data_IF_977192257669
#
_entry.id   IF_977192257669
#
_cell.length_a   1.000
_cell.length_b   1.000
_cell.length_c   1.000
_cell.angle_alpha   90.00
_cell.angle_beta   90.00
_cell.angle_gamma   90.00
#
_symmetry.space_group_name_H-M   'P 1'
#
loop_
_entity.id
_entity.type
_entity.pdbx_description
1 polymer ?
#
# COMPACT_ATOMS: atom_id res chain seq x y z
N UNK A 1 -13.25 -23.68 3.00
CA UNK A 1 -12.25 -23.16 2.50
C UNK A 1 -12.68 -22.50 0.91
N UNK A 2 -12.33 -21.63 1.28
CA UNK A 2 -12.93 -20.03 0.28
C UNK A 2 -12.15 -20.19 -0.88
N UNK A 3 -12.33 -21.05 -2.26
CA UNK A 3 -11.79 -20.59 -3.43
C UNK A 3 -11.40 -19.62 -3.95
N UNK A 4 -10.01 -19.79 -3.89
CA UNK A 4 -9.71 -18.29 -4.33
C UNK A 4 -9.38 -18.48 -5.55
N UNK A 5 -10.64 -17.95 -6.55
CA UNK A 5 -10.75 -17.82 -7.58
C UNK A 5 -9.01 -16.81 -8.48
N UNK A 6 -8.29 -17.49 -8.62
CA UNK A 6 -6.76 -16.89 -9.60
C UNK A 6 -7.43 -16.18 -10.75
N UNK A 7 -7.54 -14.70 -10.38
CA UNK A 7 -7.68 -13.81 -11.52
C UNK A 7 -6.66 -13.41 -12.30
N UNK A 8 -6.72 -14.05 -13.02
CA UNK A 8 -5.14 -13.95 -13.98
C UNK A 8 -5.15 -12.39 -14.58
N UNK A 9 -4.63 -11.49 -14.55
CA UNK A 9 -4.45 -10.42 -14.99
C UNK A 9 -4.21 -10.23 -16.37
N UNK A 10 -5.13 -9.14 -17.15
CA UNK A 10 -5.04 -9.66 -18.98
C UNK A 10 -3.44 -8.87 -19.19
N UNK A 11 -3.43 -9.62 -20.64
CA UNK A 11 -1.53 -9.61 -20.87
C UNK A 11 -1.93 -7.82 -21.82
N UNK A 12 -0.56 -7.40 -21.87
CA UNK A 12 -0.84 -5.97 -23.06
C UNK A 12 0.25 -6.45 -23.66
N UNK A 13 0.53 -6.53 -25.11
CA UNK A 13 1.16 -6.23 -26.55
C UNK A 13 1.57 -5.23 -26.94
N UNK A 14 2.81 -4.53 -26.61
CA UNK A 14 3.05 -3.24 -27.56
C UNK A 14 3.88 -3.27 -28.26
N UNK A 15 3.49 -3.09 -29.42
CA UNK A 15 4.54 -3.23 -30.76
C UNK A 15 5.09 -1.75 -31.25
N UNK A 16 6.17 -1.80 -31.61
CA UNK A 16 6.96 -0.93 -31.67
C UNK A 16 8.05 -1.27 -32.92
N UNK A 17 8.53 -0.32 -33.87
CA UNK A 17 10.08 -0.23 -34.86
C UNK A 17 10.91 -1.21 -34.10
N UNK A 18 11.31 -1.43 -32.55
CA UNK A 18 12.24 -2.10 -31.87
C UNK A 18 11.33 -3.71 -32.01
N UNK A 19 10.64 -3.67 -32.23
CA UNK A 19 9.87 -5.30 -31.66
C UNK A 19 8.89 -5.56 -31.07
N UNK A 20 8.53 -6.37 -30.24
CA UNK A 20 6.97 -6.63 -29.63
C UNK A 20 7.45 -6.86 -28.11
N UNK A 21 7.08 -6.21 -26.99
CA UNK A 21 7.15 -6.77 -26.00
C UNK A 21 5.42 -7.16 -25.03
N UNK A 22 5.82 -7.61 -23.97
CA UNK A 22 4.34 -7.86 -23.59
C UNK A 22 4.58 -7.57 -21.72
N UNK A 23 3.46 -7.21 -21.38
CA UNK A 23 3.31 -6.77 -20.08
C UNK A 23 1.86 -7.47 -19.13
N UNK A 24 1.96 -7.67 -18.02
CA UNK A 24 0.61 -7.89 -17.16
C UNK A 24 0.23 -5.95 -17.51
N UNK A 25 -0.89 -6.28 -16.86
CA UNK A 25 -1.88 -4.94 -17.25
C UNK A 25 -0.99 -3.85 -15.65
N UNK A 26 -0.38 -4.55 -14.25
CA UNK A 26 0.04 -4.02 -13.28
C UNK A 26 1.64 -3.67 -13.81
N UNK A 27 2.54 -4.33 -14.50
CA UNK A 27 3.29 -4.31 -14.75
C UNK A 27 3.24 -2.81 -15.93
N UNK A 28 2.63 -3.00 -16.15
CA UNK A 28 2.06 -1.84 -17.63
C UNK A 28 2.10 -0.71 -16.76
N UNK A 29 1.41 -0.77 -15.74
CA UNK A 29 0.88 0.33 -15.16
C UNK A 29 1.85 1.18 -14.07
N UNK A 30 2.80 0.18 -13.90
CA UNK A 30 4.09 0.40 -12.98
C UNK A 30 5.07 1.24 -13.82
N UNK A 31 4.81 1.37 -15.20
CA UNK A 31 6.26 2.11 -16.46
C UNK A 31 5.28 3.32 -16.04
N UNK A 32 4.00 3.72 -15.71
CA UNK A 32 3.35 5.07 -15.80
C UNK A 32 3.52 5.48 -14.65
N UNK A 33 4.16 4.76 -13.40
CA UNK A 33 5.14 4.99 -12.17
C UNK A 33 3.05 4.94 -11.32
N UNK A 34 2.14 3.99 -11.71
CA UNK A 34 0.94 3.17 -10.81
C UNK A 34 1.52 2.39 -10.16
N UNK A 35 1.57 2.14 -8.92
CA UNK A 35 1.46 1.45 -7.27
C UNK A 35 0.06 1.16 -7.08
N UNK A 36 -0.62 -0.26 -6.78
CA UNK A 36 -1.51 -0.68 -6.30
C UNK A 36 -1.38 -0.86 -5.49
N UNK A 37 -2.09 -0.71 -4.04
CA UNK A 37 -2.63 -1.30 -2.83
C UNK A 37 -4.18 -1.82 -2.86
N UNK A 38 -4.29 -2.91 -3.27
CA UNK A 38 -5.72 -3.42 -3.52
C UNK A 38 -6.55 -3.99 -2.78
N UNK A 39 -5.64 -4.80 -1.64
CA UNK A 39 -5.82 -5.73 -0.77
C UNK A 39 -5.41 -5.71 0.43
N UNK A 40 -5.51 -6.56 1.44
CA UNK A 40 -5.17 -6.19 2.88
C UNK A 40 -3.63 -5.97 2.70
N UNK A 41 -3.13 -5.24 3.55
CA UNK A 41 -1.54 -5.03 4.00
C UNK A 41 -1.44 -6.28 4.85
N UNK A 42 -0.38 -7.12 4.45
CA UNK A 42 0.58 -8.40 5.07
C UNK A 42 2.17 -7.88 4.54
N UNK A 43 2.77 -8.89 4.87
CA UNK A 43 4.38 -8.76 4.50
C UNK A 43 4.35 -8.70 3.30
N UNK A 44 4.12 -9.81 2.50
CA UNK A 44 4.26 -9.75 1.16
C UNK A 44 3.52 -8.85 0.23
N UNK A 45 2.64 -8.19 0.37
CA UNK A 45 1.88 -7.07 0.20
C UNK A 45 2.68 -5.58 0.42
N UNK A 46 3.37 -5.54 1.85
CA UNK A 46 4.27 -4.50 2.19
C UNK A 46 5.32 -4.54 1.33
N UNK A 47 6.11 -5.70 1.41
CA UNK A 47 7.19 -5.66 0.39
C UNK A 47 7.39 -5.88 -0.94
N UNK A 48 6.08 -5.90 -1.52
CA UNK A 48 6.00 -5.74 -3.24
C UNK A 48 5.71 -4.34 -3.51
N UNK A 49 5.26 -3.72 -2.55
CA UNK A 49 4.65 -2.50 -2.70
C UNK A 49 6.12 -1.48 -2.23
N UNK A 50 6.82 -2.08 -1.29
CA UNK A 50 8.02 -1.34 -0.91
C UNK A 50 8.90 -1.46 -2.49
N UNK A 51 9.34 -2.98 -2.89
CA UNK A 51 9.88 -2.73 -3.83
C UNK A 51 9.50 -1.65 -5.44
N UNK A 52 8.56 -1.52 -5.50
CA UNK A 52 7.55 -0.93 -6.57
C UNK A 52 8.38 0.62 -5.88
N UNK A 53 7.78 0.84 -5.10
CA UNK A 53 8.28 2.44 -4.67
C UNK A 53 9.92 2.34 -4.76
N UNK A 54 10.66 1.73 -4.05
CA UNK A 54 12.61 1.88 -4.59
C UNK A 54 12.80 1.69 -6.20
N UNK A 55 12.04 1.22 -6.57
CA UNK A 55 12.20 0.96 -8.21
C UNK A 55 11.94 2.18 -8.85
N UNK A 56 11.23 2.82 -8.26
CA UNK A 56 10.19 4.26 -8.91
C UNK A 56 11.27 5.34 -8.91
N UNK A 57 11.75 5.43 -7.66
CA UNK A 57 12.47 6.11 -7.42
C UNK A 57 13.54 6.48 -7.62
N UNK A 58 14.45 4.89 -7.83
CA UNK A 58 15.80 4.73 -8.94
C UNK A 58 15.29 5.14 -9.91
N UNK A 59 14.67 5.14 -10.80
CA UNK A 59 14.14 4.99 -11.96
C UNK A 59 14.35 6.84 -12.61
N UNK A 60 13.82 7.34 -11.13
CA UNK A 60 13.31 8.73 -11.79
C UNK A 60 12.67 9.31 -10.00
N UNK A 61 13.64 10.12 -9.59
CA UNK A 61 13.48 10.65 -8.04
C UNK A 61 12.45 11.75 -8.42
N UNK A 62 12.72 12.77 -9.44
CA UNK A 62 11.53 14.15 -9.37
C UNK A 62 10.29 13.73 -9.88
N UNK A 63 9.80 12.89 -10.36
CA UNK A 63 8.35 12.69 -10.89
C UNK A 63 7.94 12.05 -9.77
N UNK A 64 6.92 12.17 -9.98
CA UNK A 64 5.63 11.71 -8.77
C UNK A 64 5.53 10.22 -9.04
N UNK A 65 5.31 9.87 -8.03
CA UNK A 65 4.43 8.13 -7.94
C UNK A 65 3.16 8.35 -7.66
N UNK A 66 2.52 7.29 -8.12
CA UNK A 66 1.06 7.54 -7.61
C UNK A 66 0.53 6.14 -7.13
N UNK A 67 0.01 6.30 -5.42
CA UNK A 67 -0.35 5.32 -4.96
C UNK A 67 -1.82 4.56 -4.88
N UNK A 68 -2.10 4.14 -5.59
CA UNK A 68 -3.86 4.15 -5.60
C UNK A 68 -3.78 3.22 -4.27
N UNK A 69 -5.28 3.35 -3.66
CA UNK A 69 -5.55 2.49 -2.39
C UNK A 69 -6.65 2.41 -2.61
N UNK A 70 -6.75 0.81 -2.29
CA UNK A 70 -8.34 0.08 -2.37
C UNK A 70 -7.98 -0.98 -1.18
N UNK A 71 -7.67 -0.71 -0.05
CA UNK A 71 -7.33 -1.33 1.05
C UNK A 71 -8.31 -1.36 2.07
N UNK A 72 -8.69 -2.63 2.74
CA UNK A 72 -9.22 -2.57 4.22
C UNK A 72 -8.41 -2.65 5.33
N UNK A 73 -7.25 -2.22 5.09
CA UNK A 73 -5.72 -1.90 5.90
C UNK A 73 -5.16 -3.21 6.17
N UNK A 74 -4.72 -3.74 7.15
CA UNK A 74 -3.97 -4.62 7.92
C UNK A 74 -3.18 -4.90 8.90
N UNK A 75 -1.85 -5.53 8.69
CA UNK A 75 -0.93 -5.20 9.36
C UNK A 75 -0.48 -3.88 9.58
N UNK A 76 -0.26 -3.55 11.26
CA UNK A 76 0.51 -2.43 11.82
C UNK A 76 2.20 -1.87 11.11
N UNK A 77 2.62 -3.18 11.64
CA UNK A 77 4.22 -3.00 11.26
C UNK A 77 4.53 -3.06 9.63
N UNK A 78 3.60 -3.65 9.05
CA UNK A 78 3.45 -3.83 7.29
C UNK A 78 2.92 -2.64 6.62
N UNK A 79 2.21 -1.81 7.51
CA UNK A 79 1.88 -0.57 7.11
C UNK A 79 2.72 0.70 7.55
N UNK A 80 3.06 0.55 8.66
CA UNK A 80 4.42 1.44 9.12
C UNK A 80 5.64 1.33 8.65
N UNK A 81 5.96 0.11 7.48
CA UNK A 81 7.33 -0.48 6.28
C UNK A 81 6.64 0.72 5.25
N UNK A 82 5.65 0.93 4.69
CA UNK A 82 5.11 1.37 3.66
C UNK A 82 5.25 3.09 3.79
N UNK A 83 4.87 3.17 4.95
CA UNK A 83 5.04 4.83 5.71
C UNK A 83 5.92 5.14 5.36
N UNK A 84 7.07 4.55 6.29
CA UNK A 84 8.41 4.75 6.36
C UNK A 84 9.33 4.64 4.88
N UNK A 85 8.74 3.90 3.95
CA UNK A 85 9.06 4.38 2.54
C UNK A 85 9.06 5.40 2.31
N UNK A 86 7.69 5.37 2.16
CA UNK A 86 7.13 6.43 1.28
C UNK A 86 7.49 8.18 1.62
N UNK A 87 7.68 8.37 3.19
CA UNK A 87 8.83 9.75 3.67
C UNK A 87 9.88 9.40 2.83
N UNK A 88 10.54 8.29 3.00
CA UNK A 88 12.27 8.00 3.03
C UNK A 88 12.51 8.90 1.54
N UNK A 89 11.63 8.07 0.58
CA UNK A 89 11.97 8.10 -0.92
C UNK A 89 12.33 10.17 -1.61
N UNK A 90 12.40 10.41 -2.03
CA UNK A 90 12.69 11.80 -2.98
C UNK A 90 11.52 11.79 -4.41
N UNK A 91 10.94 11.11 -4.71
CA UNK A 91 9.99 11.06 -5.73
C UNK A 91 8.56 11.69 -4.27
N UNK A 92 7.90 12.24 -5.04
CA UNK A 92 7.30 12.50 -4.03
C UNK A 92 5.52 11.30 -4.40
N UNK A 93 5.33 10.93 -3.20
CA UNK A 93 4.02 9.93 -3.05
C UNK A 93 2.46 10.28 -3.23
N UNK A 94 1.80 10.76 -4.49
CA UNK A 94 0.30 11.13 -4.42
C UNK A 94 -0.52 9.59 -4.00
N UNK A 95 -1.32 10.03 -3.40
CA UNK A 95 -2.72 8.93 -3.17
C UNK A 95 -3.38 8.97 -3.17
N UNK A 96 -4.16 8.42 -4.05
CA UNK A 96 -5.47 8.40 -4.08
C UNK A 96 -6.46 7.47 -3.88
N UNK A 97 -7.81 7.11 -3.24
CA UNK A 97 -8.25 6.15 -2.74
C UNK A 97 -9.61 5.95 -3.96
N UNK A 98 -9.86 4.96 -3.85
CA UNK A 98 -10.45 3.99 -5.65
C UNK A 98 -11.73 3.19 -4.65
N UNK A 99 -12.00 3.38 -3.73
CA UNK A 99 -12.90 2.35 -3.24
C UNK A 99 -12.78 2.40 -1.78
N UNK A 100 -12.35 1.77 -0.82
CA UNK A 100 -11.82 2.07 0.47
C UNK A 100 -11.04 2.25 0.77
N UNK A 101 -10.71 3.31 1.95
CA UNK A 101 -9.12 3.11 2.67
C UNK A 101 -9.44 3.28 3.90
N UNK A 102 -9.36 1.96 4.73
CA UNK A 102 -10.03 1.70 6.13
C UNK A 102 -8.53 1.17 6.98
N UNK A 103 -8.09 1.61 8.13
CA UNK A 103 -7.36 1.57 9.05
C UNK A 103 -6.31 1.88 8.73
N UNK A 104 -4.78 0.83 8.51
CA UNK A 104 -3.77 0.95 7.92
C UNK A 104 -3.88 1.43 6.37
N UNK A 105 -4.83 1.45 6.02
CA UNK A 105 -4.85 1.96 4.54
C UNK A 105 -5.85 2.96 4.50
N UNK A 106 -6.64 3.79 5.19
CA UNK A 106 -6.61 4.87 5.14
C UNK A 106 -5.38 5.56 5.87
N UNK A 107 -4.57 5.31 6.76
CA UNK A 107 -3.15 5.96 7.10
C UNK A 107 -2.19 6.05 6.06
N UNK A 108 -2.50 5.07 5.51
CA UNK A 108 -1.55 5.75 4.13
C UNK A 108 -1.91 6.16 3.19
N UNK A 109 -3.09 6.33 3.12
CA UNK A 109 -3.97 7.55 2.14
C UNK A 109 -3.42 9.07 2.69
N UNK A 110 -3.34 9.26 4.18
CA UNK A 110 -3.19 10.60 4.65
C UNK A 110 -1.52 10.47 4.52
N UNK A 111 -0.93 9.84 4.37
CA UNK A 111 0.52 9.83 4.01
C UNK A 111 1.57 10.54 3.04
N UNK A 112 0.27 10.35 1.74
CA UNK A 112 0.82 10.46 0.45
C UNK A 112 1.35 12.17 0.79
N UNK A 113 2.14 12.82 0.04
CA UNK A 113 2.28 14.30 -0.26
C UNK A 113 1.28 15.74 0.21
N UNK A 114 1.81 16.64 0.62
CA UNK A 114 0.82 17.66 0.86
C UNK A 114 0.25 18.55 -0.11
N UNK A 115 -1.02 18.12 -0.33
CA UNK A 115 -1.51 18.64 -0.94
C UNK A 115 -1.39 17.94 -2.70
N UNK A 116 -1.22 16.37 -2.65
CA UNK A 116 -1.22 15.35 -3.47
C UNK A 116 -2.09 14.40 -2.83
N UNK A 117 -3.02 14.41 -2.04
CA UNK A 117 -3.70 13.05 -1.22
C UNK A 117 -5.69 13.65 -2.07
N UNK A 118 -6.03 12.54 -2.40
CA UNK A 118 -7.51 12.80 -3.19
C UNK A 118 -8.37 11.09 -2.91
N UNK A 119 -9.24 11.50 -3.27
CA UNK A 119 -10.33 10.08 -3.14
C UNK A 119 -11.59 10.16 -4.49
N UNK A 120 -11.84 9.32 -4.96
CA UNK A 120 -12.95 9.17 -5.81
C UNK A 120 -14.28 9.87 -5.00
N UNK A 121 -15.06 10.28 -5.52
CA UNK A 121 -16.72 10.79 -5.51
C UNK A 121 -17.66 9.67 -4.37
N UNK A 122 -17.28 8.79 -4.54
CA UNK A 122 -18.27 7.33 -3.98
C UNK A 122 -16.80 6.91 -3.06
N UNK A 123 -15.51 6.98 -2.81
CA UNK A 123 -14.59 6.07 -1.70
C UNK A 123 -15.49 6.54 -0.11
N UNK A 124 -14.79 5.51 0.66
CA UNK A 124 -14.97 5.70 1.90
C UNK A 124 -13.63 5.85 2.17
N UNK A 125 -13.96 6.56 3.41
CA UNK A 125 -12.36 6.77 4.28
C UNK A 125 -12.73 5.92 5.73
N UNK A 126 -12.03 5.08 6.21
CA UNK A 126 -12.66 4.51 7.39
C UNK A 126 -11.23 4.38 8.82
N UNK A 127 -11.40 5.46 9.89
CA UNK A 127 -10.23 5.01 11.01
C UNK A 127 -10.55 4.73 11.82
N UNK A 128 -9.91 3.99 12.65
CA UNK A 128 -10.21 3.01 13.76
C UNK A 128 -8.85 2.85 14.73
N UNK A 129 -9.27 2.73 15.94
CA UNK A 129 -8.01 2.30 16.40
C UNK A 129 -6.96 0.96 16.15
N UNK A 130 -6.05 0.51 16.39
CA UNK A 130 -5.71 -0.50 16.80
C UNK A 130 -6.42 -1.89 17.21
N UNK A 131 -6.35 -2.76 16.86
CA UNK A 131 -6.90 -3.98 17.32
C UNK A 131 -6.07 -5.36 17.59
N UNK A 132 -5.85 -5.84 18.75
CA UNK A 132 -5.05 -7.10 19.02
C UNK A 132 -5.26 -7.82 20.31
N UNK A 133 -4.92 -9.12 20.31
CA UNK A 133 -4.76 -9.83 21.34
C UNK A 133 -3.90 -10.72 21.38
N UNK A 134 -3.74 -11.37 22.65
CA UNK A 134 -2.47 -12.24 23.30
C UNK A 134 -2.95 -13.43 24.00
N UNK A 135 -2.29 -14.32 24.13
CA UNK A 135 -2.67 -15.64 25.36
C UNK A 135 -1.39 -15.86 26.06
N UNK A 136 -0.71 -15.89 27.14
CA UNK A 136 0.58 -16.41 27.86
C UNK A 136 0.39 -16.16 29.33
N UNK A 137 1.33 -15.90 29.82
CA UNK A 137 1.82 -15.73 31.20
C UNK A 137 0.97 -13.76 31.65
N UNK A 138 0.80 -13.70 32.83
CA UNK A 138 0.35 -12.73 32.73
C UNK A 138 1.49 -11.38 32.57
N UNK A 139 2.67 -11.77 32.33
CA UNK A 139 3.96 -10.92 31.72
C UNK A 139 3.72 -10.73 30.50
N UNK A 140 3.31 -12.21 29.61
CA UNK A 140 3.21 -11.25 28.21
C UNK A 140 2.23 -11.08 27.53
N UNK A 141 0.78 -11.11 28.56
CA UNK A 141 -0.25 -10.40 28.18
C UNK A 141 0.28 -8.90 28.41
N UNK A 142 0.79 -8.19 29.42
CA UNK A 142 1.05 -7.07 29.59
C UNK A 142 1.97 -6.49 28.53
N UNK A 143 2.95 -6.84 28.47
CA UNK A 143 3.60 -6.39 27.21
C UNK A 143 3.07 -6.21 25.86
N UNK A 144 2.25 -6.86 25.63
CA UNK A 144 1.75 -6.98 24.70
C UNK A 144 0.75 -5.58 24.62
N UNK A 145 0.03 -5.80 25.46
CA UNK A 145 -1.45 -4.40 26.15
C UNK A 145 -0.02 -3.28 25.76
N UNK A 146 1.06 -3.25 26.69
CA UNK A 146 1.52 -1.95 26.19
C UNK A 146 2.08 -1.65 24.80
N UNK A 147 2.53 -2.84 23.76
CA UNK A 147 2.44 -2.92 22.66
C UNK A 147 1.35 -1.77 21.90
N UNK A 148 0.07 -2.72 22.01
CA UNK A 148 -1.24 -2.15 21.61
C UNK A 148 -1.20 -0.54 21.91
N UNK A 149 -0.64 -0.22 23.07
CA UNK A 149 -1.16 1.20 23.59
C UNK A 149 -0.12 1.84 22.90
N UNK A 150 0.97 1.75 22.86
CA UNK A 150 2.45 2.53 22.13
C UNK A 150 1.99 2.74 20.74
N UNK A 151 1.80 1.10 20.03
CA UNK A 151 0.96 1.76 18.58
C UNK A 151 -0.18 2.67 18.16
N UNK A 152 -0.95 2.63 19.26
CA UNK A 152 -2.61 3.55 19.14
C UNK A 152 -1.82 4.92 19.56
N UNK A 153 -0.39 5.41 19.89
CA UNK A 153 -0.31 7.06 20.45
C UNK A 153 0.30 7.22 18.92
N UNK A 154 0.65 6.59 17.67
CA UNK A 154 1.56 6.58 16.54
C UNK A 154 0.33 7.16 15.66
#
# INVERSE_FOLDING_TARGET
>A
MKTTSQIYPPYIIERSSRGERTYDIFSRLLMDRIVFLGTQINDEVSNIIIAQLLFLDADNPERDIYLYVNSPGGLVSSGMAIYDTMQFLRAPVNTICMGMAASMGSFLLAAGRKGKRSALPHARIMMHQPSGGTQGTAADIEIQAREILYLRGK
#
